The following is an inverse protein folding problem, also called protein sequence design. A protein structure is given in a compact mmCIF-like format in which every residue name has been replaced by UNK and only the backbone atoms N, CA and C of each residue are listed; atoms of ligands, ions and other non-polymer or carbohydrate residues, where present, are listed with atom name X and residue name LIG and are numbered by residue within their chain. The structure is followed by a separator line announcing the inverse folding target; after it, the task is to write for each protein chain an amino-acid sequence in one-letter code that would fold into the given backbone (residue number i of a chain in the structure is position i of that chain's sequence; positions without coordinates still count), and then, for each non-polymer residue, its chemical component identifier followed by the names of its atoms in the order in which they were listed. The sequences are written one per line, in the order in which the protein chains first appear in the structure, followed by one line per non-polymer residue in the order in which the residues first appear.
data_IF_091275220243
#
_entry.id   IF_091275220243
#
_cell.length_a   1.000
_cell.length_b   1.000
_cell.length_c   1.000
_cell.angle_alpha   90.00
_cell.angle_beta   90.00
_cell.angle_gamma   90.00
#
_symmetry.space_group_name_H-M   'P 1'
#
loop_
_entity.id
_entity.type
_entity.pdbx_description
1 polymer ?
#
# COMPACT_ATOMS: atom_id res chain seq x y z
N UNK A 1 5.14 4.95 -31.71
CA UNK A 1 5.45 4.65 -30.28
C UNK A 1 5.63 3.94 -29.53
N UNK A 2 6.43 3.27 -28.70
CA UNK A 2 7.21 2.16 -28.09
C UNK A 2 5.94 1.47 -27.98
N UNK A 3 5.86 -0.12 -28.50
CA UNK A 3 4.89 -1.25 -28.09
C UNK A 3 4.94 -0.84 -26.55
N UNK A 4 3.21 -1.02 -26.24
CA UNK A 4 2.87 -1.34 -24.48
C UNK A 4 4.05 -2.28 -23.94
N UNK A 5 4.15 -1.86 -22.83
CA UNK A 5 4.54 -3.05 -21.52
C UNK A 5 3.70 -3.77 -21.56
N UNK A 6 4.31 -5.43 -21.87
CA UNK A 6 3.39 -6.44 -21.40
C UNK A 6 3.28 -6.52 -19.50
N UNK A 7 2.26 -6.74 -19.20
CA UNK A 7 2.19 -7.12 -17.69
C UNK A 7 1.54 -8.44 -17.46
N UNK A 8 1.63 -9.10 -16.17
CA UNK A 8 1.02 -10.03 -15.66
C UNK A 8 0.87 -10.04 -14.15
N UNK A 9 -0.50 -9.85 -13.97
CA UNK A 9 -0.99 -10.20 -12.52
C UNK A 9 -0.40 -11.29 -11.92
N UNK A 10 -0.73 -11.19 -10.25
CA UNK A 10 -0.13 -12.80 -9.66
C UNK A 10 -1.22 -11.70 -8.60
N UNK A 11 -2.12 -12.32 -8.19
CA UNK A 11 -2.92 -12.47 -7.40
C UNK A 11 -4.30 -11.63 -7.44
N UNK A 12 -4.54 -11.14 -9.00
CA UNK A 12 -5.52 -10.29 -9.11
C UNK A 12 -7.01 -11.32 -8.64
N UNK A 13 -7.40 -11.28 -7.60
CA UNK A 13 -8.84 -12.40 -7.57
C UNK A 13 -10.58 -11.66 -7.26
N UNK A 14 -11.22 -12.42 -8.12
CA UNK A 14 -12.65 -12.13 -8.36
C UNK A 14 -12.98 -11.57 -7.13
N UNK A 15 -13.07 -12.27 -5.66
CA UNK A 15 -13.07 -11.73 -4.72
C UNK A 15 -12.73 -10.83 -3.59
N UNK A 16 -11.44 -10.56 -4.11
CA UNK A 16 -10.53 -9.50 -3.04
C UNK A 16 -10.34 -7.88 -3.62
N UNK A 17 -10.33 -7.10 -3.11
CA UNK A 17 -10.58 -5.82 -3.57
C UNK A 17 -9.35 -5.17 -3.64
N UNK A 18 -8.12 -5.38 -3.19
CA UNK A 18 -6.73 -4.21 -3.19
C UNK A 18 -6.77 -4.32 -4.63
N UNK A 19 -6.24 -5.12 -5.17
CA UNK A 19 -5.44 -4.97 -6.86
C UNK A 19 -6.47 -4.59 -7.91
N UNK A 20 -7.97 -4.91 -7.73
CA UNK A 20 -9.08 -4.40 -8.32
C UNK A 20 -9.42 -2.94 -8.22
N UNK A 21 -8.62 -2.10 -7.14
CA UNK A 21 -9.69 -1.19 -6.81
C UNK A 21 -8.09 -0.11 -6.83
N UNK A 22 -6.83 -0.64 -6.64
CA UNK A 22 -5.92 0.24 -6.80
C UNK A 22 -5.08 0.50 -8.38
N UNK A 23 -4.76 -1.21 -8.80
CA UNK A 23 -4.07 -1.25 -10.05
C UNK A 23 -4.58 -1.43 -11.27
N UNK A 24 -5.43 -2.30 -11.21
CA UNK A 24 -6.48 -2.64 -12.41
C UNK A 24 -6.78 -1.45 -13.07
N UNK A 25 -7.75 -0.33 -12.83
CA UNK A 25 -7.91 0.66 -13.15
C UNK A 25 -6.96 1.52 -14.63
N UNK A 26 -5.97 1.78 -13.81
CA UNK A 26 -5.34 2.28 -14.76
C UNK A 26 -4.50 1.36 -15.66
N UNK A 27 -3.90 0.32 -15.28
CA UNK A 27 -3.00 -0.45 -16.30
C UNK A 27 -4.18 -1.27 -17.07
N UNK A 28 -5.69 -0.56 -17.06
CA UNK A 28 -6.98 -0.81 -18.25
C UNK A 28 -7.08 0.19 -19.31
N UNK A 29 -6.94 1.76 -18.33
CA UNK A 29 -6.81 2.91 -19.32
C UNK A 29 -6.17 3.58 -19.81
N UNK A 30 -4.43 3.14 -19.69
CA UNK A 30 -3.20 3.82 -20.24
C UNK A 30 -2.75 2.55 -21.22
N UNK A 31 -2.63 3.07 -22.26
CA UNK A 31 -2.23 3.06 -23.57
C UNK A 31 -0.69 2.40 -23.65
N UNK A 32 0.18 2.76 -22.25
CA UNK A 32 1.55 2.18 -22.35
C UNK A 32 1.69 0.90 -21.39
N UNK A 33 0.53 0.07 -21.38
CA UNK A 33 0.81 -1.17 -20.79
C UNK A 33 -0.81 -2.38 -21.33
N UNK A 34 -0.53 -4.15 -21.31
CA UNK A 34 -1.14 -4.64 -22.14
C UNK A 34 -1.15 -5.58 -21.05
N UNK A 35 -2.38 -6.15 -20.03
CA UNK A 35 -2.35 -7.78 -19.45
C UNK A 35 -2.32 -9.21 -20.35
N UNK A 36 -1.74 -9.59 -20.49
CA UNK A 36 -1.03 -10.72 -20.55
C UNK A 36 -1.27 -11.61 -20.06
N UNK A 37 -1.56 -11.80 -18.86
CA UNK A 37 -1.52 -13.05 -18.58
C UNK A 37 -1.98 -12.81 -16.66
N UNK A 38 -2.90 -13.59 -15.93
CA UNK A 38 -3.13 -14.19 -14.72
C UNK A 38 -3.09 -14.87 -14.03
N UNK A 39 -1.96 -14.91 -12.89
CA UNK A 39 -2.15 -15.72 -12.01
C UNK A 39 -2.64 -15.93 -10.90
N UNK A 40 -3.43 -16.73 -10.26
CA UNK A 40 -4.32 -16.97 -9.18
C UNK A 40 -3.77 -18.54 -8.71
N UNK A 41 -4.36 -18.97 -7.53
CA UNK A 41 -3.98 -19.92 -6.62
C UNK A 41 -4.50 -21.62 -7.39
N UNK A 42 -5.51 -20.98 -8.74
CA UNK A 42 -5.72 -22.39 -9.56
C UNK A 42 -5.89 -21.21 -10.63
N UNK A 43 -6.36 -21.93 -11.63
CA UNK A 43 -6.11 -21.68 -13.38
C UNK A 43 -7.70 -21.18 -13.04
N UNK A 44 -8.87 -22.07 -12.77
CA UNK A 44 -10.23 -21.56 -12.78
C UNK A 44 -10.38 -20.20 -11.63
N UNK A 45 -9.78 -19.92 -11.04
CA UNK A 45 -9.64 -18.66 -9.98
C UNK A 45 -9.05 -17.39 -11.06
N UNK A 46 -8.29 -17.55 -12.13
CA UNK A 46 -7.56 -16.90 -12.82
C UNK A 46 -8.49 -16.61 -14.01
N UNK A 47 -8.85 -17.67 -14.47
CA UNK A 47 -10.25 -17.29 -15.76
C UNK A 47 -11.25 -16.48 -15.14
N UNK A 48 -11.86 -16.37 -13.72
CA UNK A 48 -13.20 -15.82 -13.39
C UNK A 48 -12.77 -14.53 -13.23
N UNK A 49 -11.54 -14.33 -12.61
CA UNK A 49 -10.90 -12.87 -12.49
C UNK A 49 -10.77 -12.25 -13.70
N UNK A 50 -10.02 -12.85 -14.97
CA UNK A 50 -9.87 -12.41 -16.51
C UNK A 50 -11.57 -12.08 -17.16
N UNK A 51 -12.51 -13.00 -16.76
CA UNK A 51 -14.13 -12.98 -16.96
C UNK A 51 -14.73 -11.79 -16.14
N UNK A 52 -14.34 -11.38 -15.05
CA UNK A 52 -15.27 -10.76 -14.21
C UNK A 52 -14.75 -9.83 -14.44
N UNK A 53 -13.32 -8.95 -14.51
CA UNK A 53 -12.75 -7.90 -14.89
C UNK A 53 -12.54 -7.63 -16.58
N UNK A 54 -13.25 -8.43 -17.52
CA UNK A 54 -13.51 -8.13 -18.93
C UNK A 54 -11.91 -7.91 -19.40
N UNK A 55 -10.86 -8.76 -18.98
CA UNK A 55 -9.32 -8.54 -19.29
C UNK A 55 -9.01 -8.52 -20.76
N UNK A 56 -10.11 -9.16 -21.52
CA UNK A 56 -10.16 -9.84 -22.98
C UNK A 56 -9.65 -11.37 -23.47
N UNK A 57 -9.83 -11.84 -24.28
CA UNK A 57 -9.41 -13.50 -24.86
C UNK A 57 -8.15 -13.49 -24.60
N UNK A 58 -7.31 -13.14 -24.91
CA UNK A 58 -5.84 -12.99 -24.91
C UNK A 58 -5.36 -13.09 -23.94
N UNK A 59 -5.86 -12.88 -22.35
CA UNK A 59 -5.23 -12.93 -21.21
C UNK A 59 -5.19 -14.42 -20.91
N UNK A 60 -3.77 -14.73 -21.33
CA UNK A 60 -3.13 -16.25 -20.63
C UNK A 60 -4.04 -16.36 -19.22
N UNK A 61 -4.21 -17.62 -18.52
CA UNK A 61 -4.62 -17.56 -17.23
C UNK A 61 -3.75 -18.97 -16.32
N UNK A 62 -3.21 -18.41 -15.70
CA UNK A 62 -1.91 -20.06 -14.75
C UNK A 62 -2.35 -20.01 -13.43
N UNK A 63 -1.68 -21.00 -12.80
CA UNK A 63 -2.70 -21.63 -11.45
C UNK A 63 -1.25 -21.87 -10.55
N UNK A 64 -1.22 -22.51 -9.21
CA UNK A 64 -1.09 -22.90 -8.54
C UNK A 64 0.71 -22.16 -8.00
N UNK A 65 0.18 -20.88 -7.49
CA UNK A 65 1.08 -19.37 -7.07
C UNK A 65 0.26 -19.58 -5.37
N UNK A 66 1.26 -19.53 -4.58
CA UNK A 66 1.42 -19.69 -3.22
C UNK A 66 1.18 -17.73 -2.98
N UNK A 67 -0.16 -18.11 -1.85
CA UNK A 67 -0.03 -16.72 -1.35
C UNK A 67 0.72 -15.70 -0.42
N UNK A 68 2.02 -16.06 -0.73
CA UNK A 68 3.14 -15.31 -0.42
C UNK A 68 4.06 -14.38 -1.13
N UNK A 69 4.55 -13.21 -1.24
CA UNK A 69 5.14 -12.46 -2.32
C UNK A 69 6.26 -13.19 -2.53
N UNK A 70 7.31 -13.95 -1.52
CA UNK A 70 8.36 -14.13 -1.98
C UNK A 70 8.21 -15.56 -2.91
N UNK A 71 7.65 -16.19 -2.83
CA UNK A 71 7.55 -18.00 -3.15
C UNK A 71 6.82 -17.38 -4.69
N UNK A 72 6.28 -16.17 -5.26
CA UNK A 72 5.26 -15.86 -6.07
C UNK A 72 6.37 -15.36 -7.38
N UNK A 73 7.27 -14.17 -6.31
CA UNK A 73 7.97 -13.48 -7.50
C UNK A 73 9.62 -13.91 -7.85
N UNK A 74 9.59 -14.92 -6.90
CA UNK A 74 11.09 -15.38 -6.85
C UNK A 74 11.33 -15.92 -8.39
N UNK A 75 10.21 -16.95 -9.55
CA UNK A 75 10.46 -17.10 -10.72
C UNK A 75 10.50 -16.39 -11.76
N UNK A 76 9.68 -14.89 -11.79
CA UNK A 76 9.94 -14.34 -12.58
C UNK A 76 11.18 -13.58 -12.22
N UNK A 77 12.08 -13.16 -11.11
CA UNK A 77 12.74 -12.76 -10.57
C UNK A 77 13.84 -13.75 -11.58
N UNK A 78 13.90 -14.99 -11.78
CA UNK A 78 14.96 -15.86 -11.88
C UNK A 78 15.38 -15.63 -13.57
N UNK A 79 13.73 -15.55 -14.10
CA UNK A 79 13.56 -15.34 -15.43
C UNK A 79 14.00 -13.76 -16.24
N UNK A 80 14.81 -13.33 -15.44
CA UNK A 80 15.08 -12.01 -15.31
C UNK A 80 13.72 -10.80 -15.95
N UNK A 81 12.63 -10.66 -15.00
CA UNK A 81 11.53 -10.31 -15.50
C UNK A 81 11.42 -8.95 -14.14
N UNK A 82 11.20 -8.24 -14.46
CA UNK A 82 10.86 -6.88 -14.10
C UNK A 82 10.20 -7.07 -12.82
N UNK A 83 9.58 -6.73 -11.68
CA UNK A 83 8.54 -6.57 -10.84
C UNK A 83 8.31 -5.79 -9.34
N UNK A 84 7.15 -5.75 -9.60
CA UNK A 84 6.45 -4.93 -8.78
C UNK A 84 5.69 -5.76 -8.15
N UNK A 85 5.82 -5.35 -6.14
CA UNK A 85 5.42 -6.21 -5.57
C UNK A 85 4.78 -5.50 -4.55
N UNK A 86 3.35 -5.86 -4.07
CA UNK A 86 2.49 -4.60 -3.17
C UNK A 86 3.43 -5.13 -1.76
N UNK A 87 3.17 -3.92 -0.61
CA UNK A 87 3.57 -4.58 0.36
C UNK A 87 2.81 -5.02 1.30
N UNK A 88 3.26 -5.43 2.06
CA UNK A 88 4.97 -6.00 2.85
C UNK A 88 5.72 -6.66 1.78
N UNK A 89 6.73 -6.48 1.24
CA UNK A 89 8.05 -6.99 0.74
C UNK A 89 7.66 -8.45 1.01
N UNK A 90 8.20 -8.62 2.41
CA UNK A 90 8.20 -10.08 2.64
C UNK A 90 7.61 -10.37 4.40
N UNK A 91 7.32 -11.24 4.40
CA UNK A 91 6.98 -12.02 6.12
C UNK A 91 7.79 -11.45 7.07
N UNK A 92 9.08 -11.40 6.58
CA UNK A 92 10.10 -10.63 8.10
C UNK A 92 11.74 -10.50 7.32
N UNK A 93 12.22 -9.50 8.11
CA UNK A 93 13.62 -8.50 7.57
C UNK A 93 14.41 -9.51 6.57
N UNK A 94 14.20 -10.48 7.09
CA UNK A 94 15.04 -11.78 6.31
C UNK A 94 14.95 -12.26 4.84
N UNK A 95 13.75 -12.32 5.27
CA UNK A 95 13.06 -12.82 3.61
C UNK A 95 12.99 -11.77 2.69
N UNK A 96 12.79 -10.70 3.31
CA UNK A 96 12.76 -9.26 2.23
C UNK A 96 14.34 -8.85 1.92
N UNK A 97 15.23 -9.38 3.00
CA UNK A 97 16.87 -9.24 2.13
C UNK A 97 17.26 -10.31 1.28
N UNK A 98 16.70 -11.45 1.59
CA UNK A 98 16.56 -12.74 0.75
C UNK A 98 16.09 -12.33 -0.75
N UNK A 99 14.87 -11.91 -0.71
CA UNK A 99 14.36 -11.46 -1.85
C UNK A 99 15.39 -10.10 -3.34
N UNK A 100 15.71 -9.00 -1.77
CA UNK A 100 16.82 -7.89 -2.49
C UNK A 100 18.19 -8.62 -3.15
N UNK A 101 18.77 -9.89 -2.65
CA UNK A 101 19.81 -10.62 -3.09
C UNK A 101 19.84 -10.95 -4.25
N UNK A 102 18.82 -12.09 -4.11
CA UNK A 102 18.14 -12.29 -5.36
C UNK A 102 17.79 -11.78 -6.95
N UNK A 103 17.39 -10.31 -6.33
CA UNK A 103 17.53 -9.50 -7.25
C UNK A 103 18.76 -9.19 -7.84
N UNK A 104 19.71 -8.66 -6.80
CA UNK A 104 20.78 -8.11 -6.90
C UNK A 104 21.81 -9.33 -7.98
N UNK A 105 21.67 -10.70 -7.43
CA UNK A 105 22.58 -11.42 -8.81
C UNK A 105 21.85 -11.74 -9.68
N UNK A 106 20.84 -11.39 -10.46
CA UNK A 106 19.78 -11.86 -11.42
C UNK A 106 19.99 -10.43 -12.48
N UNK A 107 19.90 -10.15 -13.36
CA UNK A 107 20.03 -9.14 -14.87
C UNK A 107 18.07 -8.68 -14.71
N UNK A 108 17.88 -7.85 -13.51
CA UNK A 108 16.33 -7.29 -13.73
C UNK A 108 16.76 -5.89 -13.45
N UNK A 109 16.17 -4.90 -14.31
CA UNK A 109 16.39 -3.58 -14.28
C UNK A 109 15.11 -2.80 -13.35
N UNK A 110 14.23 -3.71 -13.34
CA UNK A 110 12.88 -2.99 -12.34
C UNK A 110 12.61 -3.91 -11.47
N UNK A 111 12.73 -3.08 -9.84
CA UNK A 111 12.10 -3.83 -8.79
C UNK A 111 12.20 -3.24 -8.01
N UNK A 112 10.53 -2.98 -7.59
CA UNK A 112 9.77 -2.29 -7.05
C UNK A 112 8.49 -2.53 -6.27
N UNK A 113 8.59 -2.17 -4.92
CA UNK A 113 8.04 -2.31 -3.74
C UNK A 113 6.71 -1.03 -3.52
N UNK A 114 5.34 -1.70 -3.94
CA UNK A 114 4.28 -0.54 -3.84
C UNK A 114 4.31 0.15 -2.06
N UNK A 115 5.45 1.06 -2.06
CA UNK A 115 5.31 1.59 -0.58
C UNK A 115 4.50 2.66 -1.03
N UNK A 116 3.30 2.52 -0.24
CA UNK A 116 2.66 4.54 -0.32
C UNK A 116 2.85 4.84 0.63
N UNK A 117 3.28 4.81 1.90
CA UNK A 117 3.49 5.62 3.15
C UNK A 117 4.83 5.27 3.96
N UNK A 118 5.52 6.45 3.94
CA UNK A 118 6.98 6.46 3.74
C UNK A 118 7.60 7.69 5.14
N UNK A 119 7.66 7.15 6.31
CA UNK A 119 7.88 7.99 7.56
C UNK A 119 9.66 8.35 7.67
N UNK A 120 10.47 7.42 6.81
CA UNK A 120 11.96 7.49 7.71
C UNK A 120 13.02 8.36 7.38
N UNK A 121 12.98 9.13 6.13
CA UNK A 121 14.27 9.83 5.52
C UNK A 121 13.84 11.37 5.66
N UNK A 122 13.04 11.42 6.76
CA UNK A 122 12.73 13.25 6.92
C UNK A 122 13.58 13.38 8.00
N UNK A 123 13.98 12.61 9.31
CA UNK A 123 14.23 12.75 10.54
C UNK A 123 16.55 13.75 10.47
N UNK A 124 16.83 14.15 11.28
CA UNK A 124 17.36 14.98 11.53
C UNK A 124 19.20 13.81 12.18
N UNK A 125 18.08 13.03 13.20
CA UNK A 125 18.78 12.09 13.82
C UNK A 125 17.75 10.84 14.22
N UNK A 126 18.69 9.70 14.00
CA UNK A 126 17.74 8.67 14.31
C UNK A 126 16.42 8.88 15.64
N UNK A 127 14.79 8.62 15.24
CA UNK A 127 13.61 8.85 16.20
C UNK A 127 14.13 8.15 16.96
N UNK A 128 13.31 8.67 18.21
CA UNK A 128 13.42 7.66 19.31
C UNK A 128 11.92 6.95 19.62
N UNK A 129 12.37 5.64 19.68
CA UNK A 129 10.91 5.10 19.20
C UNK A 129 10.89 3.76 19.90
N UNK A 130 9.64 3.08 21.04
CA UNK A 130 9.08 2.73 21.57
C UNK A 130 7.99 1.51 21.35
N UNK A 131 8.69 0.01 20.84
CA UNK A 131 7.85 -0.90 20.74
C UNK A 131 7.24 -1.33 21.44
N UNK A 132 5.90 -1.85 22.04
CA UNK A 132 5.33 -2.56 22.94
C UNK A 132 4.59 -3.80 22.05
N UNK A 133 4.33 -4.95 22.55
CA UNK A 133 3.30 -5.72 22.98
C UNK A 133 2.32 -6.01 23.68
N UNK A 134 1.42 -5.43 23.42
CA UNK A 134 0.35 -5.10 24.73
C UNK A 134 -0.50 -6.92 24.67
N UNK A 135 -0.73 -6.81 23.44
CA UNK A 135 -1.72 -8.13 23.07
C UNK A 135 -0.53 -9.15 23.06
N UNK A 136 -0.50 -10.49 23.93
CA UNK A 136 0.67 -11.11 23.95
C UNK A 136 0.08 -11.78 22.90
N UNK A 137 -1.73 -12.47 22.52
CA UNK A 137 -1.66 -13.26 21.86
C UNK A 137 -2.96 -12.73 20.76
N UNK A 138 -3.34 -13.14 19.78
CA UNK A 138 -4.66 -12.73 18.73
C UNK A 138 -4.83 -14.29 18.23
N UNK A 139 -6.25 -14.04 18.20
CA UNK A 139 -7.47 -14.78 17.46
C UNK A 139 -7.04 -14.99 15.78
N UNK A 140 -6.84 -15.42 15.09
CA UNK A 140 -6.40 -16.20 13.56
C UNK A 140 -7.36 -16.30 13.09
N UNK A 141 -8.27 -16.22 12.39
CA UNK A 141 -9.82 -16.26 11.49
C UNK A 141 -9.02 -16.69 9.92
N UNK A 142 -9.80 -17.62 9.45
CA UNK A 142 -9.66 -18.05 8.39
C UNK A 142 -10.48 -17.17 7.74
N UNK A 143 -10.66 -17.81 6.28
CA UNK A 143 -11.37 -16.41 4.95
C UNK A 143 -13.11 -16.57 5.24
N UNK A 144 -13.01 -17.38 5.81
CA UNK A 144 -14.89 -18.19 5.90
C UNK A 144 -15.42 -17.92 7.39
N UNK A 145 -14.29 -17.12 8.17
CA UNK A 145 -14.23 -16.76 9.29
C UNK A 145 -14.38 -18.06 10.59
N UNK A 146 -13.72 -19.06 10.27
CA UNK A 146 -13.65 -20.28 10.86
C UNK A 146 -12.42 -19.29 11.81
N UNK A 147 -12.15 -20.27 12.87
CA UNK A 147 -11.21 -19.94 14.31
C UNK A 147 -10.11 -20.80 13.48
N UNK A 148 -8.58 -20.33 13.02
CA UNK A 148 -7.98 -21.65 12.33
C UNK A 148 -6.79 -21.42 13.90
N UNK A 149 -6.56 -20.41 14.62
CA UNK A 149 -5.80 -20.47 16.04
C UNK A 149 -6.55 -19.38 17.15
N UNK A 150 -6.83 -19.77 18.06
CA UNK A 150 -7.45 -18.78 18.89
C UNK A 150 -6.65 -18.08 19.82
N UNK A 151 -5.46 -18.28 19.66
CA UNK A 151 -4.61 -17.82 20.57
C UNK A 151 -2.85 -17.80 20.15
N UNK A 152 -2.50 -17.77 18.64
CA UNK A 152 -1.60 -17.83 17.74
C UNK A 152 -0.61 -16.22 18.92
N UNK A 153 0.86 -16.40 18.97
CA UNK A 153 1.60 -15.76 19.84
C UNK A 153 1.44 -14.80 18.69
N UNK A 154 1.90 -13.42 19.51
CA UNK A 154 1.50 -12.07 18.71
C UNK A 154 3.19 -12.04 19.29
N UNK A 155 4.06 -12.29 17.55
CA UNK A 155 5.44 -11.93 17.63
C UNK A 155 5.71 -10.07 17.07
N UNK A 156 4.90 -9.49 16.17
CA UNK A 156 4.97 -7.98 15.95
C UNK A 156 4.39 -6.98 17.28
N UNK A 157 5.13 -5.98 17.86
CA UNK A 157 4.65 -4.68 18.33
C UNK A 157 3.37 -4.61 17.43
N UNK A 158 2.91 -4.43 19.08
CA UNK A 158 1.24 -3.80 18.79
C UNK A 158 0.94 -2.49 19.09
N UNK A 159 1.76 -1.73 19.36
CA UNK A 159 2.03 -0.23 20.40
C UNK A 159 2.98 0.62 19.47
N UNK A 160 3.54 1.76 19.06
CA UNK A 160 4.49 1.87 18.49
C UNK A 160 4.20 3.59 19.35
N UNK A 161 5.16 4.02 19.80
CA UNK A 161 5.66 5.65 19.74
C UNK A 161 6.71 6.09 19.20
N UNK A 162 6.49 7.11 18.37
CA UNK A 162 7.57 7.77 17.90
C UNK A 162 7.86 9.02 17.37
N UNK A 163 9.25 9.26 18.04
CA UNK A 163 9.39 10.79 18.44
C UNK A 163 10.60 11.49 18.01
N UNK A 164 10.65 12.76 17.38
CA UNK A 164 11.79 13.04 16.51
C UNK A 164 11.89 14.12 16.15
N UNK A 165 12.87 15.21 15.28
CA UNK A 165 12.83 16.39 14.92
C UNK A 165 13.36 15.76 13.32
N UNK A 166 12.45 16.39 11.91
CA UNK A 166 12.33 16.52 10.85
C UNK A 166 13.86 17.20 10.83
N UNK A 167 14.41 16.96 9.13
CA UNK A 167 15.30 17.83 8.81
C UNK A 167 14.95 19.24 8.53
N UNK A 168 13.65 19.80 8.36
CA UNK A 168 13.12 20.71 8.66
C UNK A 168 13.02 21.46 9.81
N UNK A 169 13.98 20.91 10.69
CA UNK A 169 13.47 21.37 12.01
C UNK A 169 11.95 21.64 13.06
N UNK A 170 10.96 20.56 11.99
CA UNK A 170 10.12 20.30 12.62
C UNK A 170 9.82 19.49 13.68
N UNK A 171 9.68 19.14 15.07
CA UNK A 171 9.07 17.84 15.68
C UNK A 171 7.75 17.45 15.39
N UNK A 172 8.40 16.02 15.35
CA UNK A 172 7.20 15.00 15.05
C UNK A 172 7.20 14.19 16.13
N UNK A 173 5.45 13.64 16.68
CA UNK A 173 5.33 13.15 17.43
C UNK A 173 4.33 12.35 16.75
N UNK A 174 4.26 10.84 16.94
CA UNK A 174 3.31 9.51 16.04
C UNK A 174 3.13 8.66 17.46
N UNK A 175 1.92 7.79 17.32
CA UNK A 175 1.30 7.18 18.16
C UNK A 175 0.62 6.18 17.24
N UNK A 176 0.69 4.77 17.42
CA UNK A 176 0.09 3.86 16.53
C UNK A 176 -0.11 2.80 17.46
N UNK A 177 -1.22 2.29 17.68
CA UNK A 177 -2.13 1.09 17.98
C UNK A 177 -2.75 0.14 16.96
N UNK A 178 -2.74 -1.32 17.21
CA UNK A 178 -3.73 -2.22 16.33
C UNK A 178 -5.06 -2.18 16.91
N UNK A 179 -5.70 -2.14 16.46
CA UNK A 179 -7.09 -2.71 16.94
C UNK A 179 -8.14 -1.53 16.96
N UNK A 180 -9.32 -1.32 17.31
CA UNK A 180 -10.62 -0.39 16.53
C UNK A 180 -10.09 0.94 17.33
N UNK A 181 -10.57 2.10 16.59
CA UNK A 181 -10.64 2.98 17.93
C UNK A 181 -11.46 3.35 18.61
N UNK A 182 -11.32 4.22 19.98
CA UNK A 182 -12.35 4.22 20.35
C UNK A 182 -13.67 4.81 20.11
N UNK A 183 -14.63 4.43 21.01
CA UNK A 183 -16.24 4.71 19.94
C UNK A 183 -16.31 6.39 19.56
N UNK A 184 -16.43 6.77 18.90
CA UNK A 184 -16.63 8.40 18.51
C UNK A 184 -15.54 8.82 18.13
N UNK A 185 -14.33 7.99 18.15
CA UNK A 185 -12.81 8.93 17.79
C UNK A 185 -12.50 8.39 16.43
N UNK A 186 -12.15 9.18 15.60
CA UNK A 186 -10.99 8.89 14.82
C UNK A 186 -10.69 7.79 14.72
N UNK A 187 -10.07 6.98 13.66
CA UNK A 187 -8.79 6.30 13.80
C UNK A 187 -7.69 6.55 13.50
N UNK A 188 -7.34 8.09 12.59
CA UNK A 188 -6.62 8.78 12.30
C UNK A 188 -6.88 10.29 12.75
N UNK A 189 -6.14 10.85 13.81
CA UNK A 189 -5.76 12.38 13.85
C UNK A 189 -4.58 12.75 13.79
N UNK A 190 -4.58 13.42 12.29
CA UNK A 190 -3.24 14.10 12.16
C UNK A 190 -3.19 15.44 12.36
N UNK A 191 -1.97 16.04 13.51
CA UNK A 191 -2.30 17.23 13.18
C UNK A 191 -1.01 18.16 12.89
N UNK A 192 -1.17 19.47 12.10
CA UNK A 192 -0.17 19.86 11.67
C UNK A 192 -0.26 21.52 12.05
N UNK A 193 0.28 21.89 13.31
CA UNK A 193 0.29 22.79 13.63
C UNK A 193 1.51 24.25 12.89
N UNK A 194 1.02 24.81 12.71
CA UNK A 194 2.09 26.77 12.08
C UNK A 194 2.07 27.53 12.53
N UNK A 195 2.86 28.43 12.25
CA UNK A 195 2.71 29.83 12.67
C UNK A 195 1.19 30.81 12.41
N UNK A 196 0.52 30.63 11.17
CA UNK A 196 -0.64 31.06 11.16
C UNK A 196 -2.09 30.32 11.45
N UNK A 197 -1.78 29.39 12.30
CA UNK A 197 -2.62 28.47 11.85
C UNK A 197 -2.53 26.66 12.41
N UNK A 198 -3.44 25.83 12.09
CA UNK A 198 -3.61 24.82 12.46
C UNK A 198 -4.38 23.99 11.40
N UNK A 199 -3.60 22.75 10.45
CA UNK A 199 -4.37 21.85 9.59
C UNK A 199 -4.51 20.69 10.67
N UNK A 200 -5.70 20.12 10.44
CA UNK A 200 -6.21 18.84 11.22
C UNK A 200 -6.65 17.70 10.02
N UNK A 201 -6.27 16.40 9.95
CA UNK A 201 -6.66 14.85 9.06
C UNK A 201 -7.34 14.07 9.97
N UNK A 202 -8.50 14.09 9.67
CA UNK A 202 -9.03 12.85 10.60
C UNK A 202 -9.52 11.94 9.31
N UNK A 203 -9.95 10.80 9.96
CA UNK A 203 -10.30 9.45 8.74
C UNK A 203 -10.72 8.05 10.10
N UNK A 204 -11.46 7.36 9.70
CA UNK A 204 -12.45 6.47 9.96
C UNK A 204 -10.82 5.38 10.21
N UNK A 205 -9.80 5.00 9.64
CA UNK A 205 -8.80 4.13 9.55
C UNK A 205 -7.77 5.10 9.25
N UNK A 206 -6.16 4.22 9.76
CA UNK A 206 -4.83 4.63 10.06
C UNK A 206 -4.41 4.93 8.68
N UNK A 207 -4.70 4.47 7.34
CA UNK A 207 -4.29 4.68 6.15
C UNK A 207 -4.78 5.30 5.27
N UNK A 208 -5.10 6.79 5.41
CA UNK A 208 -5.22 7.58 4.27
C UNK A 208 -5.44 7.67 2.92
N UNK A 209 -4.25 6.65 2.27
CA UNK A 209 -4.66 6.24 0.85
C UNK A 209 -5.32 5.06 0.63
N UNK A 210 -6.09 4.29 1.68
CA UNK A 210 -6.98 3.02 1.80
C UNK A 210 -8.45 4.28 0.62
N UNK A 211 -8.37 5.80 1.71
CA UNK A 211 -9.67 6.85 1.02
C UNK A 211 -11.15 6.04 1.82
N UNK A 212 -11.41 7.12 2.83
CA UNK A 212 -12.43 6.37 3.62
C UNK A 212 -13.31 7.84 3.80
N UNK A 213 -14.28 7.60 3.42
CA UNK A 213 -16.23 8.70 3.37
C UNK A 213 -15.87 9.61 4.34
N UNK A 214 -15.34 9.34 5.53
CA UNK A 214 -15.37 10.23 6.81
C UNK A 214 -14.52 10.89 6.66
N UNK A 215 -13.23 11.00 5.39
CA UNK A 215 -12.40 11.71 5.38
C UNK A 215 -12.21 12.89 5.38
N UNK A 216 -11.79 14.14 6.55
CA UNK A 216 -11.85 15.29 6.48
C UNK A 216 -10.36 15.68 6.40
N UNK A 217 -10.54 17.36 6.17
CA UNK A 217 -9.43 18.40 6.42
C UNK A 217 -10.10 19.75 6.95
N UNK A 218 -9.68 19.71 8.22
CA UNK A 218 -10.23 21.16 8.42
C UNK A 218 -9.00 21.86 8.73
N UNK A 219 -9.13 23.15 8.40
CA UNK A 219 -7.81 24.53 8.63
C UNK A 219 -8.73 25.43 9.59
N UNK A 220 -7.45 25.72 10.67
CA UNK A 220 -7.89 26.82 11.69
C UNK A 220 -6.82 28.26 10.86
N UNK A 221 -7.24 29.14 11.20
CA UNK A 221 -6.32 30.40 10.26
C UNK A 221 -7.53 31.90 11.49
N UNK A 222 -6.72 32.26 11.68
CA UNK A 222 -7.20 33.56 12.38
C UNK A 222 -8.58 33.34 13.28
N UNK A 223 -8.76 32.43 13.95
CA UNK A 223 -10.07 32.10 15.23
C UNK A 223 -11.07 31.56 13.53
N UNK A 224 -11.10 31.54 12.64
CA UNK A 224 -11.62 30.89 11.67
C UNK A 224 -11.43 29.27 11.55
N UNK A 225 -12.69 28.33 11.59
CA UNK A 225 -12.50 27.27 11.00
C UNK A 225 -12.89 27.18 9.41
N UNK A 226 -12.52 26.12 8.90
CA UNK A 226 -12.75 25.96 8.00
C UNK A 226 -12.84 23.95 7.55
N UNK A 227 -13.68 23.81 7.00
CA UNK A 227 -13.55 22.26 6.73
C UNK A 227 -13.98 21.61 5.64
N UNK A 228 -13.27 20.82 4.86
CA UNK A 228 -13.18 20.31 3.35
C UNK A 228 -13.27 18.75 3.76
N UNK A 229 -14.38 18.10 3.04
CA UNK A 229 -14.06 16.81 2.75
C UNK A 229 -13.37 16.28 1.99
N UNK A 230 -12.41 15.15 2.31
CA UNK A 230 -11.91 14.29 1.00
C UNK A 230 -12.70 13.69 -0.27
N UNK A 231 -12.18 14.31 -1.65
CA UNK A 231 -13.11 13.44 -2.84
C UNK A 231 -11.99 12.38 -3.61
N UNK A 232 -12.36 11.87 -3.81
CA UNK A 232 -11.55 10.79 -4.96
C UNK A 232 -11.60 11.86 -6.56
N UNK A 233 -10.32 11.74 -6.90
CA UNK A 233 -9.63 12.35 -7.89
C UNK A 233 -8.90 12.02 -8.88
N UNK A 234 -8.93 12.40 -10.09
CA UNK A 234 -8.28 11.35 -11.41
C UNK A 234 -6.81 12.05 -11.10
N UNK A 235 -5.86 11.19 -10.63
CA UNK A 235 -4.75 11.42 -10.06
C UNK A 235 -3.39 12.38 -11.22
N UNK A 236 -3.68 11.90 -12.45
CA UNK A 236 -3.48 12.35 -13.74
C UNK A 236 -3.66 13.80 -13.77
N UNK A 237 -5.01 13.87 -13.75
CA UNK A 237 -5.57 15.52 -13.80
C UNK A 237 -4.98 16.05 -13.21
N UNK A 238 -5.15 15.86 -11.55
CA UNK A 238 -4.48 16.73 -10.49
C UNK A 238 -2.76 17.14 -10.61
N UNK A 239 -2.02 16.02 -11.46
CA UNK A 239 -0.70 15.71 -11.70
C UNK A 239 -0.25 16.81 -12.63
N UNK A 240 -1.40 17.08 -13.89
CA UNK A 240 -0.95 17.74 -14.79
C UNK A 240 -1.23 18.86 -14.77
N UNK A 241 -1.98 19.76 -13.87
CA UNK A 241 -2.44 20.70 -13.09
C UNK A 241 -1.69 21.06 -11.97
N UNK A 242 -1.33 20.67 -11.09
CA UNK A 242 -0.93 20.94 -10.08
C UNK A 242 0.87 21.26 -10.56
N UNK A 243 1.31 20.00 -11.35
CA UNK A 243 2.93 20.43 -12.14
C UNK A 243 3.18 21.12 -13.18
N UNK A 244 2.19 21.40 -13.84
CA UNK A 244 2.41 22.38 -15.06
C UNK A 244 4.03 23.36 -14.86
N UNK A 245 4.86 23.19 -15.89
CA UNK A 245 5.79 23.71 -15.46
C UNK A 245 7.05 23.10 -14.93
N UNK A 246 6.94 22.17 -14.27
CA UNK A 246 8.13 21.20 -13.41
C UNK A 246 8.38 20.17 -13.74
N UNK A 247 8.96 20.13 -15.02
CA UNK A 247 9.23 19.15 -16.03
C UNK A 247 9.58 17.36 -15.43
N UNK A 248 8.21 16.58 -14.47
CA UNK A 248 8.40 15.35 -15.02
C UNK A 248 7.94 15.08 -15.81
N UNK A 249 8.27 13.66 -16.58
CA UNK A 249 7.65 13.01 -17.60
C UNK A 249 6.44 12.30 -16.83
N UNK A 250 5.63 12.78 -17.79
CA UNK A 250 4.35 11.99 -18.33
C UNK A 250 4.18 10.80 -19.27
#
# INVERSE_FOLDING_TARGET
MSPPTRVAFIGLSASAWWAAAAHLPYLKSSPDYEIVALCNSSVEKARAAIEKFELGRGVRAYGDVEAHHSTAIIPSIKAGKNVYVEWPLGHSLADAQSLLELKNSHNITLANVGLQALLGYGFTTPPKTLLQTRRPTLKITGKDGSVVDEAAKMETPDTIFLHGTLKSEVPLSMTFRTGAPFPGTPGLDWRIAGEEGEIRITAGGAFLQIGYEDAKVEVVRGGKVESFKMEAVELHKVLEEAWKGNGYPV
#
